data_IF_616627628660
#
_entry.id   IF_616627628660
#
_cell.length_a   1.000
_cell.length_b   1.000
_cell.length_c   1.000
_cell.angle_alpha   90.00
_cell.angle_beta   90.00
_cell.angle_gamma   90.00
#
_symmetry.space_group_name_H-M   'P 1'
#
loop_
_entity.id
_entity.type
_entity.pdbx_description
1 polymer ?
#
# COMPACT_ATOMS: atom_id res chain seq x y z
N UNK A 1 28.94 -3.02 -3.35
CA UNK A 1 28.04 -3.95 -3.41
C UNK A 1 26.72 -2.97 -3.38
N UNK A 2 25.79 -2.83 -3.65
CA UNK A 2 24.72 -2.48 -3.59
C UNK A 2 23.63 -2.53 -2.38
N UNK A 3 23.08 -1.62 -1.88
CA UNK A 3 21.54 -2.09 -0.56
C UNK A 3 20.95 -3.03 -1.55
N UNK A 4 20.55 -3.78 -0.30
CA UNK A 4 19.99 -4.69 -0.81
C UNK A 4 18.63 -4.87 -0.06
N UNK A 5 17.07 -4.39 0.39
CA UNK A 5 15.89 -4.40 1.20
C UNK A 5 16.17 -6.02 1.67
N UNK A 6 16.01 -5.66 3.04
CA UNK A 6 15.81 -7.22 3.94
C UNK A 6 14.85 -8.09 3.45
N UNK A 7 13.51 -7.68 3.39
CA UNK A 7 12.52 -8.64 2.47
C UNK A 7 12.79 -8.84 1.23
N UNK A 8 13.46 -8.35 0.39
CA UNK A 8 13.98 -8.40 -1.10
C UNK A 8 14.92 -10.05 -0.73
N UNK A 9 15.68 -9.86 0.02
CA UNK A 9 16.32 -11.00 0.41
C UNK A 9 15.50 -12.40 0.64
N UNK A 10 14.89 -12.03 1.77
CA UNK A 10 14.15 -13.23 2.37
C UNK A 10 13.03 -13.30 1.37
N UNK A 11 12.38 -13.10 0.74
CA UNK A 11 11.56 -13.62 -0.95
C UNK A 11 12.83 -14.44 -1.36
N UNK A 12 13.71 -14.18 -1.95
CA UNK A 12 14.51 -15.03 -2.77
C UNK A 12 15.09 -16.55 -1.87
N UNK A 13 15.56 -15.99 -0.36
CA UNK A 13 15.81 -17.51 0.34
C UNK A 13 14.68 -18.45 1.36
N UNK A 14 13.56 -17.45 0.84
CA UNK A 14 12.55 -18.50 1.89
C UNK A 14 11.67 -18.53 1.33
N UNK A 15 10.63 -17.45 1.33
CA UNK A 15 9.32 -16.91 0.17
C UNK A 15 9.21 -18.13 -1.23
N UNK A 16 10.63 -18.31 -2.11
CA UNK A 16 10.10 -18.75 -2.83
C UNK A 16 10.16 -20.68 -2.86
N UNK A 17 10.72 -21.01 -1.66
CA UNK A 17 11.04 -22.18 -1.65
C UNK A 17 9.66 -22.88 -0.37
N UNK A 18 9.09 -21.48 0.01
CA UNK A 18 8.00 -22.19 0.84
C UNK A 18 6.47 -21.67 -0.11
N UNK A 19 6.69 -21.29 -1.05
CA UNK A 19 5.11 -21.23 -2.03
C UNK A 19 5.41 -22.67 -2.65
N UNK A 20 7.08 -22.49 -3.15
CA UNK A 20 6.83 -23.98 -4.16
C UNK A 20 6.51 -25.11 -3.57
N UNK A 21 6.82 -25.50 -2.52
CA UNK A 21 6.56 -26.84 -1.58
C UNK A 21 4.83 -26.49 -1.55
N UNK A 22 4.39 -25.22 -0.86
CA UNK A 22 3.17 -25.38 -0.91
C UNK A 22 1.77 -25.52 -2.32
N UNK A 23 2.49 -24.98 -3.08
CA UNK A 23 1.31 -24.87 -4.12
C UNK A 23 2.04 -26.05 -5.49
N UNK A 24 3.13 -26.52 -5.32
CA UNK A 24 3.66 -27.76 -6.71
C UNK A 24 4.13 -26.85 -7.42
N UNK A 25 4.82 -25.69 -7.49
CA UNK A 25 5.29 -25.11 -8.83
C UNK A 25 6.64 -25.93 -9.59
N UNK A 26 6.18 -26.37 -10.96
CA UNK A 26 7.25 -26.55 -11.22
C UNK A 26 8.30 -25.81 -12.00
N UNK A 27 7.97 -24.75 -12.15
CA UNK A 27 8.88 -23.97 -12.59
C UNK A 27 9.83 -22.74 -11.09
N UNK A 28 10.44 -22.60 -11.14
CA UNK A 28 10.73 -20.96 -10.10
C UNK A 28 10.00 -19.80 -11.12
N UNK A 29 10.24 -19.37 -12.27
CA UNK A 29 9.08 -18.27 -13.01
C UNK A 29 7.57 -18.13 -12.80
N UNK A 30 6.91 -19.34 -12.12
CA UNK A 30 5.61 -19.52 -11.84
C UNK A 30 5.16 -18.96 -10.37
N UNK A 31 6.21 -18.78 -9.11
CA UNK A 31 6.20 -18.18 -8.15
C UNK A 31 5.57 -17.02 -7.85
N UNK A 32 4.32 -16.78 -7.73
CA UNK A 32 4.33 -15.19 -7.27
C UNK A 32 5.14 -14.66 -6.55
N UNK A 33 5.08 -12.84 -7.09
CA UNK A 33 5.74 -11.95 -6.73
C UNK A 33 5.24 -10.50 -6.73
N UNK A 34 5.57 -9.86 -5.65
CA UNK A 34 4.71 -8.52 -5.59
C UNK A 34 5.55 -7.75 -6.89
N UNK A 35 4.79 -7.41 -7.25
CA UNK A 35 5.08 -6.34 -8.85
C UNK A 35 5.18 -4.55 -8.09
N UNK A 36 4.12 -4.13 -7.44
CA UNK A 36 3.90 -2.77 -6.79
C UNK A 36 2.91 -2.78 -5.69
N UNK A 37 3.27 -1.58 -5.14
CA UNK A 37 2.42 -1.20 -4.36
C UNK A 37 1.70 0.09 -4.41
N UNK A 38 0.70 0.71 -4.57
CA UNK A 38 0.03 1.62 -4.80
C UNK A 38 -0.58 2.26 -3.57
N UNK A 39 0.17 3.58 -3.40
CA UNK A 39 -0.37 3.91 -2.11
C UNK A 39 -1.79 5.58 -2.76
N UNK A 40 -2.82 5.10 -2.12
CA UNK A 40 -3.59 6.10 -2.82
C UNK A 40 -4.79 6.41 -1.35
N UNK A 41 -4.24 8.59 -1.64
CA UNK A 41 -5.31 8.80 -0.64
C UNK A 41 -6.65 9.84 -1.51
N UNK A 42 -7.71 9.56 -0.70
CA UNK A 42 -8.96 10.84 -1.37
C UNK A 42 -8.74 11.96 -0.63
N UNK A 43 -9.20 12.74 -1.00
CA UNK A 43 -9.07 14.43 -0.58
C UNK A 43 -10.28 15.23 -1.33
N UNK A 44 -11.53 14.74 -0.76
CA UNK A 44 -12.84 15.07 -1.22
C UNK A 44 -12.86 16.42 -0.81
N UNK A 45 -12.15 17.19 0.28
CA UNK A 45 -12.38 18.49 0.61
C UNK A 45 -11.45 19.54 -0.36
N UNK A 46 -10.05 19.01 -0.97
CA UNK A 46 -9.88 19.71 -1.69
C UNK A 46 -10.54 20.44 -2.50
N UNK A 47 -11.90 20.10 -3.04
CA UNK A 47 -12.91 21.22 -3.92
C UNK A 47 -13.24 22.09 -3.69
N UNK A 48 -12.86 22.68 -1.72
CA UNK A 48 -13.12 23.71 -1.32
C UNK A 48 -11.97 24.99 -1.25
N UNK A 49 -10.90 23.58 -0.72
CA UNK A 49 -9.57 24.13 -0.73
C UNK A 49 -8.55 23.25 -1.16
N UNK A 50 -7.97 23.58 -2.58
CA UNK A 50 -6.67 23.50 -3.12
C UNK A 50 -5.69 23.20 -2.19
N UNK A 51 -5.14 23.67 -1.13
CA UNK A 51 -3.88 23.64 -0.49
C UNK A 51 -3.97 22.39 0.26
N UNK A 52 -5.51 21.59 0.59
CA UNK A 52 -4.99 20.24 1.57
C UNK A 52 -4.66 19.19 0.44
N UNK A 53 -4.50 19.28 -0.69
CA UNK A 53 -3.73 18.47 -1.82
C UNK A 53 -2.71 18.68 -1.36
N UNK A 54 -1.73 19.58 -1.46
CA UNK A 54 -0.19 20.13 -1.26
C UNK A 54 0.21 19.40 -0.50
N UNK A 55 -0.28 19.81 0.74
CA UNK A 55 -0.31 19.25 2.21
C UNK A 55 -0.67 17.62 1.84
N UNK A 56 -1.45 17.00 1.38
CA UNK A 56 -1.44 15.61 1.19
C UNK A 56 -0.59 14.89 0.00
N UNK A 57 -0.06 15.50 -0.56
CA UNK A 57 1.13 15.31 -1.40
C UNK A 57 2.77 15.27 -0.51
N UNK A 58 2.55 16.14 0.25
CA UNK A 58 3.76 16.23 1.05
C UNK A 58 3.78 14.61 1.98
N UNK A 59 2.59 14.71 2.95
CA UNK A 59 2.35 13.65 3.46
C UNK A 59 2.86 11.91 3.29
N UNK A 60 2.19 11.94 1.87
CA UNK A 60 1.96 10.56 1.66
C UNK A 60 3.12 10.61 0.78
N UNK A 61 4.42 11.51 0.11
CA UNK A 61 5.74 11.47 -0.03
C UNK A 61 6.45 11.13 1.18
N UNK A 62 6.39 11.97 1.99
CA UNK A 62 7.06 11.29 3.17
C UNK A 62 7.04 10.04 3.75
N UNK A 63 5.61 9.68 3.86
CA UNK A 63 5.36 8.34 4.20
C UNK A 63 6.14 7.34 2.92
N UNK A 64 5.65 6.98 1.45
CA UNK A 64 6.33 6.11 0.72
C UNK A 64 7.77 6.91 0.64
N UNK A 65 8.35 7.87 0.50
CA UNK A 65 10.23 8.44 0.41
C UNK A 65 10.04 8.69 -1.29
N UNK A 66 9.04 8.62 -1.60
CA UNK A 66 9.10 8.97 -3.25
C UNK A 66 7.97 10.24 -3.79
N UNK A 67 8.28 10.92 -4.59
CA UNK A 67 7.41 12.29 -4.63
C UNK A 67 6.08 11.75 -5.17
N UNK A 68 4.90 11.94 -4.50
CA UNK A 68 3.59 11.80 -4.86
C UNK A 68 2.92 12.56 -5.81
N UNK A 69 2.01 12.07 -6.86
CA UNK A 69 1.32 12.53 -7.64
C UNK A 69 -0.15 13.13 -7.55
N UNK A 70 -0.81 14.29 -7.95
CA UNK A 70 -2.37 14.77 -7.75
C UNK A 70 -3.01 13.75 -8.57
N UNK A 71 -4.55 13.41 -7.95
CA UNK A 71 -4.89 12.89 -9.02
C UNK A 71 -6.36 14.06 -9.82
N UNK A 72 -6.46 13.86 -10.75
CA UNK A 72 -7.12 14.81 -11.61
C UNK A 72 -9.13 14.29 -11.50
N UNK A 73 -9.83 15.28 -11.55
CA UNK A 73 -11.00 14.47 -11.64
C UNK A 73 -11.38 14.40 -13.50
N UNK A 74 -11.93 13.01 -13.81
CA UNK A 74 -11.98 13.07 -15.18
C UNK A 74 -13.14 13.53 -15.98
N UNK A 75 -14.20 13.29 -14.93
CA UNK A 75 -15.82 14.05 -15.31
C UNK A 75 -16.34 14.87 -13.95
N UNK A 76 -16.96 15.84 -14.47
CA UNK A 76 -17.46 16.67 -14.22
C UNK A 76 -19.02 16.05 -13.03
N UNK A 77 -18.95 16.72 -12.08
CA UNK A 77 -19.84 16.07 -11.08
C UNK A 77 -20.76 16.62 -10.45
N UNK A 78 -21.97 17.71 -10.93
CA UNK A 78 -22.91 18.56 -10.38
C UNK A 78 -23.48 19.20 -8.90
N UNK A 79 -23.44 17.62 -8.38
CA UNK A 79 -23.76 17.25 -6.98
C UNK A 79 -23.01 17.14 -6.07
N UNK A 80 -21.42 17.34 -6.30
CA UNK A 80 -20.01 17.73 -5.41
C UNK A 80 -19.41 18.43 -5.66
N UNK A 81 -19.73 20.06 -7.01
CA UNK A 81 -19.70 21.28 -7.13
C UNK A 81 -17.86 20.65 -7.94
N UNK A 82 -17.95 19.53 -8.32
CA UNK A 82 -16.78 19.22 -9.16
C UNK A 82 -16.38 19.32 -10.83
N UNK A 83 -15.17 19.89 -11.10
CA UNK A 83 -15.12 19.65 -12.70
C UNK A 83 -14.22 19.19 -12.84
N UNK A 84 -13.75 18.53 -14.30
CA UNK A 84 -13.27 18.06 -15.30
C UNK A 84 -11.63 18.50 -14.81
N UNK A 85 -10.07 18.22 -14.36
CA UNK A 85 -9.28 18.54 -14.06
C UNK A 85 -8.98 19.05 -12.76
N UNK A 86 -10.03 19.47 -11.83
CA UNK A 86 -9.76 19.58 -10.30
C UNK A 86 -8.79 18.19 -9.75
N UNK A 87 -8.03 18.79 -8.70
CA UNK A 87 -7.12 17.54 -8.07
C UNK A 87 -8.07 17.45 -7.03
N UNK A 88 -8.14 15.85 -6.78
CA UNK A 88 -9.54 15.53 -5.69
C UNK A 88 -8.72 14.51 -5.03
N UNK A 89 -7.01 13.94 -5.06
CA UNK A 89 -6.70 12.94 -4.46
C UNK A 89 -5.15 13.05 -4.83
N UNK A 90 -4.53 12.28 -4.20
CA UNK A 90 -2.77 12.07 -4.36
C UNK A 90 -3.07 10.10 -4.64
N UNK A 91 -2.03 10.19 -5.51
CA UNK A 91 -1.17 8.84 -5.23
C UNK A 91 0.44 8.57 -5.33
N UNK A 92 1.17 7.61 -5.07
CA UNK A 92 2.39 7.10 -5.68
C UNK A 92 2.36 5.54 -5.50
N UNK A 93 3.18 5.16 -6.96
CA UNK A 93 3.40 3.77 -7.29
C UNK A 93 4.91 3.53 -7.04
N UNK A 94 5.26 2.14 -5.93
CA UNK A 94 6.08 2.18 -5.19
C UNK A 94 6.48 0.90 -6.33
N UNK A 95 7.89 0.76 -6.37
CA UNK A 95 8.34 -0.59 -7.25
C UNK A 95 9.79 -1.00 -7.00
N UNK A 96 10.75 -2.09 -6.68
CA UNK A 96 11.57 -2.33 -6.73
C UNK A 96 12.31 -2.35 -5.27
N UNK A 97 13.12 -1.87 -5.02
CA UNK A 97 13.71 -1.61 -3.63
C UNK A 97 12.99 -0.69 -2.79
N UNK A 98 12.30 0.48 -3.34
CA UNK A 98 11.40 0.90 -2.66
C UNK A 98 10.17 0.72 -2.17
N UNK A 99 9.58 -0.44 -2.89
CA UNK A 99 8.57 -1.22 -2.75
C UNK A 99 8.68 -2.09 -1.43
N UNK A 100 10.08 -2.73 -1.04
CA UNK A 100 10.16 -4.10 -0.28
C UNK A 100 10.46 -2.91 1.09
N UNK A 101 11.32 -1.52 0.77
CA UNK A 101 11.27 -0.80 2.50
C UNK A 101 9.99 -0.39 2.45
N UNK A 102 9.29 -0.40 1.61
CA UNK A 102 7.93 0.25 2.23
C UNK A 102 6.99 -0.55 3.10
N UNK A 103 6.92 -1.80 2.43
CA UNK A 103 6.48 -2.87 3.22
C UNK A 103 6.80 -3.24 4.59
N UNK A 104 8.34 -3.24 4.71
CA UNK A 104 9.07 -3.79 5.70
C UNK A 104 8.32 -2.66 6.59
N UNK A 105 9.00 -1.11 6.61
CA UNK A 105 8.25 0.18 7.43
C UNK A 105 6.85 -0.59 7.52
N UNK A 106 5.92 -0.79 6.90
CA UNK A 106 4.23 -0.83 7.07
C UNK A 106 4.29 -1.80 8.28
N UNK A 107 4.74 -3.48 7.92
CA UNK A 107 4.83 -4.77 8.39
C UNK A 107 5.30 -3.86 10.22
N UNK A 108 6.45 -3.93 9.96
CA UNK A 108 7.17 -3.76 11.32
C UNK A 108 6.92 -2.40 12.00
N UNK A 109 6.38 -1.49 11.63
CA UNK A 109 6.73 0.02 12.16
C UNK A 109 5.04 0.72 12.34
N UNK A 110 4.39 0.65 11.07
CA UNK A 110 3.08 1.13 11.01
C UNK A 110 1.78 0.03 11.36
N UNK A 111 2.02 -0.89 11.60
CA UNK A 111 0.90 -1.75 11.52
C UNK A 111 0.51 -1.69 12.98
N UNK A 112 2.12 -2.49 13.38
CA UNK A 112 1.42 -2.15 14.85
C UNK A 112 1.26 -0.77 15.92
N UNK A 113 1.37 0.20 15.71
CA UNK A 113 0.53 1.67 16.01
C UNK A 113 -0.70 1.55 15.75
N UNK A 114 -1.63 0.58 14.92
CA UNK A 114 -2.98 0.87 14.74
C UNK A 114 -3.34 0.41 15.63
N UNK A 115 -4.50 1.59 16.11
CA UNK A 115 -5.55 0.93 17.84
C UNK A 115 -6.49 0.03 17.22
N UNK A 116 -5.89 -0.91 18.55
CA UNK A 116 -7.18 -2.21 18.53
C UNK A 116 -6.14 -3.09 17.60
N UNK A 117 -5.36 -3.07 17.06
CA UNK A 117 -4.94 -4.11 16.45
C UNK A 117 -4.88 -5.11 16.40
N UNK A 118 -5.27 -6.18 15.98
CA UNK A 118 -5.83 -7.71 15.77
C UNK A 118 -5.39 -8.68 14.51
N UNK A 119 -4.83 -7.77 13.82
CA UNK A 119 -4.64 -8.47 12.11
C UNK A 119 -5.87 -7.81 10.82
N UNK A 120 -4.47 -7.83 10.01
CA UNK A 120 -5.73 -7.67 8.75
C UNK A 120 -6.20 -8.72 8.69
N UNK A 121 -7.69 -7.76 7.59
CA UNK A 121 -9.35 -8.82 7.53
C UNK A 121 -8.38 -9.31 6.05
N UNK A 122 -8.61 -10.72 6.16
CA UNK A 122 -8.55 -11.36 4.12
C UNK A 122 -9.62 -11.36 3.32
N UNK A 123 -10.88 -10.05 3.50
CA UNK A 123 -11.34 -10.05 2.66
C UNK A 123 -11.53 -8.78 1.64
N UNK A 124 -10.02 -8.65 1.16
CA UNK A 124 -9.61 -6.84 0.70
C UNK A 124 -9.19 -7.96 -0.82
N UNK A 125 -9.42 -9.00 -0.65
CA UNK A 125 -8.87 -9.44 -2.39
C UNK A 125 -9.84 -9.31 -3.48
N UNK A 126 -9.23 -8.89 -4.60
CA UNK A 126 -10.31 -8.64 -5.77
C UNK A 126 -10.10 -10.21 -6.56
N UNK A 127 -9.94 -11.29 -6.20
CA UNK A 127 -10.30 -12.17 -6.72
C UNK A 127 -9.16 -12.39 -7.85
N UNK A 128 -8.18 -11.68 -8.12
CA UNK A 128 -6.97 -12.01 -9.26
C UNK A 128 -5.89 -11.72 -8.61
N UNK A 129 -5.92 -11.71 -6.90
CA UNK A 129 -4.32 -11.99 -6.08
C UNK A 129 -4.04 -10.79 -6.07
N UNK A 130 -4.25 -9.61 -6.44
CA UNK A 130 -4.34 -8.72 -5.45
C UNK A 130 -4.95 -7.63 -4.20
N UNK A 131 -4.03 -7.27 -3.59
CA UNK A 131 -5.28 -7.05 -1.93
C UNK A 131 -5.09 -5.22 -1.92
N UNK A 132 -6.08 -5.29 -1.04
CA UNK A 132 -5.99 -3.79 -0.84
C UNK A 132 -6.67 -3.82 1.15
N UNK A 133 -5.55 -2.94 1.22
CA UNK A 133 -5.58 -2.51 2.43
C UNK A 133 -6.25 -1.07 3.10
N UNK A 134 -7.16 -0.93 3.49
CA UNK A 134 -7.59 0.33 3.97
C UNK A 134 -6.87 1.09 5.10
N UNK A 135 -6.60 2.12 5.27
CA UNK A 135 -5.54 3.10 6.71
C UNK A 135 -6.95 3.40 6.97
N UNK A 136 -6.86 3.65 8.23
CA UNK A 136 -8.13 4.94 8.74
C UNK A 136 -7.31 6.04 8.98
N UNK A 137 -5.84 6.24 9.55
CA UNK A 137 -5.05 7.19 10.00
C UNK A 137 -4.15 7.20 9.80
N UNK A 138 -3.42 8.47 9.18
CA UNK A 138 -1.98 8.68 8.58
C UNK A 138 -1.09 8.51 9.72
N UNK A 139 -1.29 8.99 10.75
CA UNK A 139 -0.52 9.29 12.40
C UNK A 139 0.20 7.94 12.43
N UNK A 140 -0.27 6.43 11.88
CA UNK A 140 0.11 5.54 12.34
C UNK A 140 1.62 5.55 11.51
N UNK A 141 1.82 6.23 10.95
CA UNK A 141 3.60 6.46 10.02
C UNK A 141 4.35 7.28 10.89
N UNK A 142 5.56 6.43 11.31
CA UNK A 142 6.37 7.13 12.55
C UNK A 142 7.29 8.77 11.50
N UNK A 143 6.84 8.59 9.86
CA UNK A 143 7.70 9.80 9.33
C UNK A 143 6.32 10.65 9.85
N UNK A 144 5.43 10.65 9.60
CA UNK A 144 4.37 12.03 10.01
C UNK A 144 4.29 12.25 11.22
N UNK A 145 4.28 14.29 11.45
CA UNK A 145 4.40 14.58 12.63
C UNK A 145 2.80 14.97 12.94
N UNK A 146 2.95 14.57 14.05
CA UNK A 146 1.28 14.59 14.69
C UNK A 146 1.15 16.51 14.60
N UNK A 147 1.80 17.09 15.24
CA UNK A 147 1.47 18.77 15.45
C UNK A 147 1.34 19.50 13.81
N UNK A 148 1.99 18.56 12.79
CA UNK A 148 1.84 19.71 11.43
C UNK A 148 0.60 18.76 10.85
N UNK A 149 -0.44 17.67 11.49
CA UNK A 149 -1.17 16.98 10.96
C UNK A 149 -2.35 18.01 10.92
N UNK A 150 -3.33 18.58 10.01
CA UNK A 150 -4.43 19.61 9.76
C UNK A 150 -5.67 18.65 9.63
N UNK A 151 -5.28 17.67 9.43
CA UNK A 151 -6.73 16.67 9.95
C UNK A 151 -6.40 15.11 9.28
N UNK A 152 -6.63 14.36 10.32
CA UNK A 152 -7.09 12.81 10.63
C UNK A 152 -7.14 12.53 8.77
N UNK A 153 -7.11 11.37 8.11
CA UNK A 153 -7.14 11.03 6.88
C UNK A 153 -6.57 9.66 6.65
N UNK A 154 -7.54 9.34 5.75
CA UNK A 154 -7.37 7.71 5.68
C UNK A 154 -6.55 7.68 4.69
N UNK A 155 -5.85 6.70 3.96
CA UNK A 155 -5.45 6.10 2.48
C UNK A 155 -5.62 4.65 2.65
N UNK A 156 -6.01 4.52 1.07
CA UNK A 156 -5.87 2.96 0.87
C UNK A 156 -4.07 2.55 -0.41
N UNK A 157 -3.70 1.03 0.80
CA UNK A 157 -2.38 0.36 -0.08
C UNK A 157 -3.06 -0.34 -0.37
N UNK A 158 -2.53 -0.95 -2.32
CA UNK A 158 -2.95 -1.80 -2.86
C UNK A 158 -1.63 -2.47 -2.93
N UNK A 159 -1.63 -3.98 -2.75
CA UNK A 159 -0.73 -4.89 -3.02
C UNK A 159 -1.14 -5.53 -4.50
N UNK A 160 -0.25 -5.24 -5.39
CA UNK A 160 -0.56 -5.99 -6.78
C UNK A 160 0.42 -7.09 -6.93
N UNK A 161 0.18 -8.01 -6.60
CA UNK A 161 0.88 -9.59 -7.30
C UNK A 161 0.58 -9.92 -8.90
N UNK A 162 1.57 -10.88 -8.87
CA UNK A 162 1.30 -11.73 -10.24
C UNK A 162 0.74 -13.06 -10.11
N UNK A 163 0.45 -13.11 -8.81
CA UNK A 163 -0.32 -14.45 -8.54
C UNK A 163 -1.42 -14.39 -9.24
N UNK A 164 -1.86 -15.85 -9.68
CA UNK A 164 -3.17 -16.24 -10.26
C UNK A 164 -4.60 -15.91 -9.62
N UNK A 165 -4.11 -16.38 -8.14
CA UNK A 165 -5.41 -16.40 -7.44
C UNK A 165 -4.97 -15.79 -5.91
N UNK A 166 -5.92 -15.60 -5.14
CA UNK A 166 -6.21 -14.67 -3.81
C UNK A 166 -5.41 -15.98 -2.99
N UNK A 167 -5.32 -17.51 -3.30
CA UNK A 167 -5.13 -17.67 -1.78
C UNK A 167 -3.34 -18.00 -2.11
N UNK A 168 -2.85 -17.75 -3.48
CA UNK A 168 -1.34 -17.43 -3.35
C UNK A 168 -0.68 -16.49 -3.12
N UNK A 169 -1.37 -15.40 -2.89
CA UNK A 169 -1.39 -13.83 -2.79
C UNK A 169 -1.27 -13.60 -1.50
N UNK A 170 -2.42 -14.51 -1.06
CA UNK A 170 -2.40 -14.54 1.06
C UNK A 170 -0.99 -14.58 1.45
N UNK A 171 -0.69 -16.04 0.71
CA UNK A 171 0.31 -17.11 1.36
C UNK A 171 1.59 -16.25 0.89
N UNK A 172 1.42 -15.47 -0.29
CA UNK A 172 2.83 -14.43 -0.39
C UNK A 172 2.97 -13.74 0.63
N UNK A 173 1.77 -12.82 1.05
CA UNK A 173 2.04 -11.69 1.86
C UNK A 173 1.82 -11.87 2.75
N UNK A 174 1.60 -13.22 3.15
CA UNK A 174 1.88 -13.99 4.76
C UNK A 174 3.28 -14.71 5.08
N UNK A 175 4.10 -14.72 4.53
CA UNK A 175 5.64 -15.10 4.30
C UNK A 175 6.49 -14.00 4.28
N UNK A 176 5.67 -12.67 3.22
CA UNK A 176 6.72 -11.59 3.46
C UNK A 176 6.25 -10.99 4.64
N UNK A 177 5.69 -11.54 6.16
CA UNK A 177 5.41 -10.65 6.96
C UNK A 177 4.39 -10.27 7.29
N UNK A 178 3.14 -9.99 6.21
CA UNK A 178 1.81 -9.16 6.48
C UNK A 178 1.39 -10.07 7.68
N UNK A 179 0.87 -9.44 8.41
CA UNK A 179 -0.30 -10.52 9.36
C UNK A 179 -1.76 -10.11 9.31
N UNK A 180 -1.96 -11.37 8.91
CA UNK A 180 -3.07 -11.92 8.63
C UNK A 180 -4.64 -12.52 9.96
N UNK A 181 -5.80 -11.63 10.00
CA UNK A 181 -6.52 -11.86 11.54
C UNK A 181 -6.47 -13.78 10.71
N UNK A 182 -6.38 -14.85 12.13
CA UNK A 182 -6.74 -15.80 11.82
C UNK A 182 -7.89 -16.21 12.14
N UNK A 183 -8.65 -16.73 11.47
CA UNK A 183 -9.98 -16.78 11.17
C UNK A 183 -10.13 -18.03 12.66
#
# INVERSE_FOLDING_TARGET
>A
MGYIPRLKQEYKDKVMSALTEEFGYKNVMQVPKLQKIVISKGVGAAVADKKLIDYAIEEVTKISGQKAIATISKKDVASFKLRKGMPIGVKVTLRGENMYEFLDRLVTSALPRVRDFNGIKANGFDGRGNYNLGVTEQIIFPEINIDKVNKISGMDITFVTDADTDKEAKSLLTELGVPFKKN
#
